data_IF_802866575833
#
_entry.id   IF_802866575833
#
_cell.length_a   1.000
_cell.length_b   1.000
_cell.length_c   1.000
_cell.angle_alpha   90.00
_cell.angle_beta   90.00
_cell.angle_gamma   90.00
#
_symmetry.space_group_name_H-M   'P 1'
#
loop_
_entity.id
_entity.type
_entity.pdbx_description
1 polymer ?
#
# COMPACT_ATOMS: atom_id res chain seq x y z
N UNK A 1 -17.68 4.31 6.67
CA UNK A 1 -17.56 3.24 5.29
C UNK A 1 -17.15 3.99 3.91
N UNK A 2 -17.54 4.79 3.52
CA UNK A 2 -16.58 6.21 2.79
C UNK A 2 -15.68 6.35 2.82
N UNK A 3 -14.99 6.69 3.88
CA UNK A 3 -13.09 6.86 4.06
C UNK A 3 -12.55 5.75 4.52
N UNK A 4 -13.01 4.81 4.55
CA UNK A 4 -12.12 3.66 4.30
C UNK A 4 -11.79 3.09 3.18
N UNK A 5 -12.74 3.03 1.92
CA UNK A 5 -12.42 3.04 0.99
C UNK A 5 -11.82 3.65 0.05
N UNK A 6 -11.97 4.77 0.69
CA UNK A 6 -11.16 6.31 -0.24
C UNK A 6 -9.89 5.91 0.12
N UNK A 7 -9.57 5.59 1.62
CA UNK A 7 -8.10 5.51 1.97
C UNK A 7 -7.93 3.76 1.88
N UNK A 8 -8.43 2.89 1.13
CA UNK A 8 -7.83 1.55 0.72
C UNK A 8 -7.97 2.06 -0.46
N UNK A 9 -8.26 2.56 -1.16
CA UNK A 9 -8.37 2.96 -3.08
C UNK A 9 -7.10 4.02 -2.91
N UNK A 10 -6.21 4.78 -2.19
CA UNK A 10 -5.50 5.41 -1.98
C UNK A 10 -4.20 4.46 -2.16
N UNK A 11 -4.55 3.35 -1.08
CA UNK A 11 -3.47 2.48 -0.77
C UNK A 11 -2.87 1.55 -1.58
N UNK A 12 -3.97 1.03 -2.56
CA UNK A 12 -3.78 0.44 -3.82
C UNK A 12 -3.54 0.78 -5.00
N UNK A 13 -3.64 2.54 -5.03
CA UNK A 13 -2.98 3.17 -6.10
C UNK A 13 -1.55 3.23 -5.75
N UNK A 14 -0.96 3.61 -3.98
CA UNK A 14 0.25 3.61 -4.04
C UNK A 14 1.20 1.87 -4.28
N UNK A 15 0.58 0.85 -3.75
CA UNK A 15 0.98 -0.13 -4.11
C UNK A 15 1.19 -0.37 -5.45
N UNK A 16 0.31 0.01 -6.55
CA UNK A 16 0.15 0.06 -7.99
C UNK A 16 1.34 0.61 -8.65
N UNK A 17 1.49 1.78 -7.96
CA UNK A 17 2.54 2.89 -8.44
C UNK A 17 4.05 2.40 -8.55
N UNK A 18 3.84 1.52 -7.10
CA UNK A 18 5.16 1.14 -6.64
C UNK A 18 5.99 -0.45 -7.33
N UNK A 19 4.66 -0.97 -8.52
CA UNK A 19 4.81 -2.03 -9.21
C UNK A 19 5.30 -1.97 -10.39
N UNK A 20 4.40 -0.51 -10.63
CA UNK A 20 4.81 -0.03 -11.63
C UNK A 20 6.19 0.77 -12.24
N UNK A 21 6.84 1.46 -11.35
CA UNK A 21 8.41 2.06 -11.27
C UNK A 21 9.01 0.53 -11.18
N UNK A 22 8.93 -0.25 -10.49
CA UNK A 22 9.85 -1.21 -10.32
C UNK A 22 9.83 -2.07 -11.84
N UNK A 23 8.89 -2.28 -12.48
CA UNK A 23 9.01 -2.74 -13.77
C UNK A 23 9.40 -1.51 -14.69
N UNK A 24 9.44 -0.23 -14.56
CA UNK A 24 9.87 0.75 -15.68
C UNK A 24 11.51 0.65 -15.22
N UNK A 25 11.92 0.66 -14.25
CA UNK A 25 13.21 0.20 -14.18
C UNK A 25 14.05 -1.20 -14.45
N UNK A 26 13.67 -2.12 -15.18
CA UNK A 26 13.51 -3.23 -16.14
C UNK A 26 13.58 -2.80 -17.19
N UNK A 27 13.09 -2.02 -17.91
CA UNK A 27 13.17 -1.51 -19.14
C UNK A 27 14.41 -0.05 -19.11
N UNK A 28 14.89 0.46 -18.42
CA UNK A 28 15.72 0.97 -18.42
C UNK A 28 17.14 0.45 -18.37
N UNK A 29 16.93 -0.49 -16.97
CA UNK A 29 18.58 -1.29 -16.95
C UNK A 29 18.19 -2.89 -17.75
N UNK A 30 17.67 -3.16 -18.27
CA UNK A 30 17.32 -4.32 -18.98
C UNK A 30 17.69 -4.79 -20.16
N UNK A 31 19.08 -4.84 -20.15
CA UNK A 31 20.41 -6.09 -20.87
C UNK A 31 21.33 -5.80 -20.45
N UNK A 32 21.66 -5.35 -18.99
CA UNK A 32 23.29 -5.49 -18.44
C UNK A 32 22.91 -6.94 -17.55
N UNK A 33 23.65 -8.55 -18.08
CA UNK A 33 23.62 -9.41 -17.14
C UNK A 33 23.80 -9.64 -15.88
N UNK A 34 25.00 -8.51 -15.64
CA UNK A 34 25.80 -7.87 -14.53
C UNK A 34 24.80 -7.24 -13.28
N UNK A 35 23.92 -6.09 -14.03
CA UNK A 35 23.18 -5.43 -13.16
C UNK A 35 21.78 -6.46 -12.44
N UNK A 36 21.51 -7.49 -13.89
CA UNK A 36 20.46 -8.30 -13.05
C UNK A 36 21.09 -9.40 -11.98
N UNK A 37 22.57 -9.71 -11.77
CA UNK A 37 22.57 -10.74 -10.75
C UNK A 37 22.64 -9.65 -9.62
N UNK A 38 22.64 -8.75 -9.70
CA UNK A 38 22.57 -8.03 -7.90
C UNK A 38 21.79 -6.84 -7.80
N UNK A 39 20.95 -6.59 -9.08
CA UNK A 39 19.39 -6.08 -8.59
C UNK A 39 17.98 -6.75 -8.53
N UNK A 40 18.03 -8.01 -9.44
CA UNK A 40 17.07 -8.93 -9.83
C UNK A 40 16.44 -8.99 -8.38
N UNK A 41 16.96 -9.56 -6.74
CA UNK A 41 16.93 -9.82 -5.83
C UNK A 41 16.02 -8.68 -5.25
N UNK A 42 16.38 -7.38 -4.94
CA UNK A 42 16.41 -5.83 -4.56
C UNK A 42 14.70 -5.59 -5.61
N UNK A 43 14.97 -5.89 -6.89
CA UNK A 43 13.87 -5.57 -7.91
C UNK A 43 12.49 -6.81 -7.18
N UNK A 44 13.02 -7.83 -7.33
CA UNK A 44 12.05 -9.21 -7.35
C UNK A 44 11.17 -8.53 -5.21
N UNK A 45 12.08 -7.83 -4.23
CA UNK A 45 11.65 -7.55 -2.81
C UNK A 45 10.76 -6.27 -3.23
N UNK A 46 10.79 -5.44 -4.24
CA UNK A 46 10.48 -4.34 -4.14
C UNK A 46 8.39 -4.34 -4.90
N UNK A 47 8.89 -5.23 -5.81
CA UNK A 47 7.27 -5.92 -6.38
C UNK A 47 6.33 -6.40 -5.11
N UNK A 48 7.21 -7.55 -4.68
CA UNK A 48 6.55 -8.19 -3.58
C UNK A 48 6.02 -7.46 -2.05
N UNK A 49 7.03 -6.32 -1.95
CA UNK A 49 6.56 -5.41 -0.71
C UNK A 49 5.34 -4.63 -1.33
N UNK A 50 5.22 -4.24 -2.85
CA UNK A 50 3.88 -3.41 -3.56
C UNK A 50 2.94 -4.35 -3.71
N UNK A 51 3.07 -5.47 -4.30
CA UNK A 51 1.76 -6.48 -3.84
C UNK A 51 1.21 -6.58 -2.72
N UNK A 52 2.01 -7.18 -1.44
CA UNK A 52 1.31 -6.47 -0.21
C UNK A 52 0.61 -5.39 0.14
N UNK A 53 0.91 -4.07 -0.04
CA UNK A 53 0.59 -2.79 -0.45
C UNK A 53 -1.24 -2.69 -0.70
N UNK A 54 -0.71 -3.94 -1.76
CA UNK A 54 -2.37 -3.51 -2.70
C UNK A 54 -3.24 -4.28 -2.02
N UNK A 55 -2.88 -5.58 -1.59
CA UNK A 55 -3.36 -6.08 -0.55
C UNK A 55 -4.16 -5.89 0.51
N UNK A 56 -3.41 -5.08 1.42
CA UNK A 56 -3.38 -4.58 2.46
C UNK A 56 -4.29 -3.64 2.25
N UNK A 57 -4.33 -2.71 1.61
CA UNK A 57 -5.33 -1.78 0.55
C UNK A 57 -6.74 -2.13 0.62
N UNK A 58 -6.80 -3.39 -0.03
CA UNK A 58 -8.17 -4.26 -0.17
C UNK A 58 -8.65 -4.34 1.37
N UNK A 59 -8.09 -5.12 2.01
CA UNK A 59 -8.54 -5.38 3.21
C UNK A 59 -9.41 -4.00 4.15
N UNK A 60 -8.26 -3.07 4.03
CA UNK A 60 -8.44 -1.32 4.50
C UNK A 60 -10.23 -1.23 3.90
N UNK A 61 -10.40 -1.54 2.46
CA UNK A 61 -11.72 -1.66 1.73
C UNK A 61 -12.48 -2.20 2.50
N UNK A 62 -12.56 -3.26 2.76
CA UNK A 62 -13.28 -4.42 3.60
C UNK A 62 -13.88 -3.96 4.84
N UNK A 63 -13.49 -2.73 5.28
CA UNK A 63 -13.71 -2.49 6.46
C UNK A 63 -12.70 -3.38 7.74
N UNK A 64 -12.00 -4.58 7.24
CA UNK A 64 -11.16 -5.20 8.19
C UNK A 64 -10.11 -4.73 9.45
N UNK A 65 -10.40 -3.52 9.35
CA UNK A 65 -9.57 -2.01 10.24
C UNK A 65 -10.53 -0.98 9.65
N UNK A 66 -10.66 -0.84 11.28
CA UNK A 66 -11.67 0.52 11.77
C UNK A 66 -10.89 1.77 11.84
N UNK A 67 -11.08 2.60 10.49
CA UNK A 67 -10.49 4.06 10.66
C UNK A 67 -11.19 5.00 11.49
N UNK A 68 -11.56 4.59 12.72
CA UNK A 68 -12.41 5.16 13.67
C UNK A 68 -11.30 5.72 14.94
N UNK A 69 -10.96 7.22 14.51
CA UNK A 69 -10.54 8.39 15.41
C UNK A 69 -10.14 7.87 17.07
N UNK A 70 -9.15 7.62 17.73
CA UNK A 70 -9.57 7.32 18.65
C UNK A 70 -9.85 8.62 19.65
N UNK A 71 -9.64 9.86 18.97
CA UNK A 71 -10.74 11.02 19.49
C UNK A 71 -11.84 10.92 19.11
N UNK A 72 -12.88 10.39 18.66
CA UNK A 72 -14.44 9.79 18.40
C UNK A 72 -15.07 9.31 19.83
N UNK A 73 -13.79 8.52 20.21
CA UNK A 73 -14.46 7.59 22.14
C UNK A 73 -14.34 9.06 23.14
N UNK A 74 -13.74 9.50 22.69
CA UNK A 74 -13.60 11.22 23.82
C UNK A 74 -15.09 11.63 23.96
N UNK A 75 -15.90 12.46 23.28
CA UNK A 75 -16.67 13.22 23.18
C UNK A 75 -17.84 12.86 23.53
N UNK A 76 -18.48 11.39 23.59
CA UNK A 76 -19.58 10.78 24.14
C UNK A 76 -19.66 10.59 25.95
N UNK A 77 -18.64 11.02 26.17
CA UNK A 77 -18.54 10.34 27.82
C UNK A 77 -19.07 11.77 28.66
N UNK A 78 -18.37 13.09 27.69
CA UNK A 78 -18.46 14.49 28.71
C UNK A 78 -20.00 14.92 28.62
N UNK A 79 -20.73 14.64 27.75
CA UNK A 79 -22.25 15.00 27.57
C UNK A 79 -23.21 14.40 28.30
N UNK A 80 -23.23 13.32 29.37
CA UNK A 80 -23.44 12.55 29.86
C UNK A 80 -23.14 12.52 31.38
N UNK A 81 -23.28 13.56 32.17
CA UNK A 81 -23.22 14.24 33.48
C UNK A 81 -24.06 15.63 33.67
#
# INVERSE_FOLDING_TARGET
MFTNILLGLLLCGVGLSLCYYATQLVGIFGRNARAERNLGGTRIMIILIGFFVVVFGVFVMFGMYKASNPVDSVGSGFVAR
#
